data_IF_047191077397
#
_entry.id   IF_047191077397
#
_cell.length_a   1.000
_cell.length_b   1.000
_cell.length_c   1.000
_cell.angle_alpha   90.00
_cell.angle_beta   90.00
_cell.angle_gamma   90.00
#
_symmetry.space_group_name_H-M   'P 1'
#
loop_
_entity.id
_entity.type
_entity.pdbx_description
1 polymer ?
#
# COMPACT_ATOMS: atom_id res chain seq x y z
N UNK A 1 -21.88 -0.94 37.11
CA UNK A 1 -20.38 -1.16 36.26
C UNK A 1 -19.67 -0.75 37.73
N UNK A 2 -18.34 -1.81 37.87
CA UNK A 2 -17.93 -2.16 38.58
C UNK A 2 -16.77 -0.73 38.50
N UNK A 3 -16.67 -0.05 39.98
CA UNK A 3 -15.88 0.94 39.83
C UNK A 3 -14.29 0.45 40.61
N UNK A 4 -12.81 -0.04 40.33
CA UNK A 4 -12.27 -0.55 41.07
C UNK A 4 -12.12 0.57 42.07
N UNK A 5 -11.58 -0.25 43.51
CA UNK A 5 -10.95 0.17 44.91
C UNK A 5 -10.01 1.55 44.80
N UNK A 6 -9.80 2.56 45.33
CA UNK A 6 -8.84 3.43 45.58
C UNK A 6 -7.64 2.91 45.60
N UNK A 7 -7.07 1.79 46.00
CA UNK A 7 -5.59 1.39 45.93
C UNK A 7 -5.43 0.45 44.52
N UNK A 8 -6.44 -0.26 43.98
CA UNK A 8 -6.24 -0.47 43.14
C UNK A 8 -6.18 0.74 41.47
N UNK A 9 -6.77 1.77 42.01
CA UNK A 9 -6.80 3.05 40.62
C UNK A 9 -5.22 3.46 41.10
N UNK A 10 -4.63 3.48 42.07
CA UNK A 10 -3.02 4.11 42.20
C UNK A 10 -2.14 3.24 41.71
N UNK A 11 -2.53 1.75 40.92
CA UNK A 11 -1.69 1.06 40.17
C UNK A 11 -1.70 0.79 38.75
N UNK A 12 -3.15 1.26 38.51
CA UNK A 12 -3.32 1.38 37.19
C UNK A 12 -2.30 2.72 36.61
N UNK A 13 -2.10 2.66 35.10
CA UNK A 13 -1.90 3.39 34.23
C UNK A 13 -2.90 4.43 34.16
N UNK A 14 -1.80 6.11 34.35
CA UNK A 14 -2.41 7.09 34.03
C UNK A 14 -3.52 7.43 32.61
N UNK A 15 -4.35 7.80 32.59
CA UNK A 15 -5.20 8.12 31.15
C UNK A 15 -5.58 9.24 31.60
N UNK A 16 -5.87 9.77 30.38
CA UNK A 16 -6.54 11.44 30.26
C UNK A 16 -7.34 12.28 31.36
N UNK A 17 -8.69 11.43 32.06
CA UNK A 17 -9.57 11.48 32.93
C UNK A 17 -9.39 11.10 33.83
N UNK A 18 -7.97 10.46 34.86
CA UNK A 18 -7.49 9.86 35.74
C UNK A 18 -7.26 11.26 36.92
N UNK A 19 -6.67 12.63 36.17
CA UNK A 19 -5.82 13.88 36.71
C UNK A 19 -6.45 15.18 36.38
N UNK A 20 -6.28 16.36 37.43
CA UNK A 20 -6.50 17.67 36.53
C UNK A 20 -5.69 18.20 35.98
N UNK A 21 -5.52 19.71 35.50
CA UNK A 21 -4.53 20.02 34.66
C UNK A 21 -3.34 19.69 34.73
N UNK A 22 -2.43 19.80 33.21
CA UNK A 22 -1.05 20.19 33.18
C UNK A 22 -0.64 18.46 32.95
N UNK A 23 -2.05 17.53 32.91
CA UNK A 23 -1.72 15.67 32.34
C UNK A 23 -1.92 16.18 30.69
N UNK A 24 -1.31 16.39 29.97
CA UNK A 24 -2.03 16.28 28.74
C UNK A 24 -1.26 14.64 27.84
N UNK A 25 -1.86 13.79 27.63
CA UNK A 25 -1.69 12.31 26.80
C UNK A 25 -2.72 12.56 25.51
N UNK A 26 -1.73 12.45 24.31
CA UNK A 26 -2.52 12.34 23.09
C UNK A 26 -2.98 10.87 22.78
N UNK A 27 -3.93 10.56 21.50
CA UNK A 27 -3.90 9.38 21.35
C UNK A 27 -3.84 9.49 19.68
N UNK A 28 -2.26 9.49 19.27
CA UNK A 28 -1.58 9.02 18.15
C UNK A 28 -2.75 9.26 16.83
N UNK A 29 -3.28 10.78 16.97
CA UNK A 29 -3.60 11.31 15.62
C UNK A 29 -2.39 12.00 14.64
N UNK A 30 -1.54 12.16 15.27
CA UNK A 30 -0.17 12.22 14.61
C UNK A 30 -0.04 13.79 14.85
N UNK A 31 1.38 14.63 14.85
CA UNK A 31 1.69 16.12 13.95
C UNK A 31 0.99 16.71 13.02
N UNK A 32 0.45 17.54 13.21
CA UNK A 32 -0.42 18.29 11.51
C UNK A 32 0.47 19.49 11.42
N UNK A 33 1.36 20.00 12.14
CA UNK A 33 1.77 21.37 12.32
C UNK A 33 2.85 21.46 13.38
N UNK A 34 3.01 22.51 14.03
CA UNK A 34 3.84 22.57 15.04
C UNK A 34 2.98 23.88 16.27
N UNK A 35 3.01 24.09 17.40
CA UNK A 35 2.91 25.39 17.93
C UNK A 35 4.06 26.59 18.05
N UNK A 36 3.59 27.61 17.53
CA UNK A 36 4.29 28.99 17.96
C UNK A 36 4.54 29.28 19.19
N UNK A 37 5.42 30.33 19.45
CA UNK A 37 5.93 30.57 20.84
C UNK A 37 5.01 31.41 22.06
N UNK A 38 3.69 31.83 20.91
CA UNK A 38 2.89 32.74 21.61
C UNK A 38 1.40 31.15 22.35
N UNK A 39 2.12 30.05 22.25
CA UNK A 39 1.11 28.76 22.09
C UNK A 39 -0.22 28.29 20.68
N UNK A 40 -0.18 29.02 20.46
CA UNK A 40 -1.19 29.29 19.14
C UNK A 40 -0.47 27.94 18.48
N UNK A 41 -1.46 27.17 17.62
CA UNK A 41 -1.31 26.00 16.39
C UNK A 41 -1.31 26.64 15.18
N UNK A 42 -0.01 26.34 14.24
CA UNK A 42 0.23 26.24 13.26
C UNK A 42 -0.33 25.22 12.29
N UNK A 43 -1.06 24.79 11.02
CA UNK A 43 -1.57 23.61 10.50
C UNK A 43 -0.43 23.84 9.33
N UNK A 44 0.21 22.72 9.20
CA UNK A 44 1.15 22.06 8.02
C UNK A 44 0.39 21.48 6.99
N UNK A 45 0.29 21.54 5.91
CA UNK A 45 -1.11 20.96 5.31
C UNK A 45 -0.14 20.32 4.62
N UNK A 46 1.42 20.12 4.20
CA UNK A 46 1.94 18.91 3.56
C UNK A 46 1.88 17.51 4.39
N UNK A 47 1.26 18.05 5.52
CA UNK A 47 1.69 16.77 6.69
C UNK A 47 0.13 16.17 7.34
N UNK A 48 -0.84 17.06 6.56
CA UNK A 48 -2.53 16.80 6.50
C UNK A 48 -2.74 15.54 5.40
N UNK A 49 -3.10 14.27 6.37
CA UNK A 49 -3.27 13.26 5.18
C UNK A 49 -4.83 13.44 4.69
N UNK A 50 -5.09 13.45 3.49
CA UNK A 50 -5.80 13.53 2.31
C UNK A 50 -6.24 11.71 2.16
N UNK A 51 -7.67 11.69 1.83
CA UNK A 51 -7.98 10.44 1.52
C UNK A 51 -8.67 10.63 0.06
N UNK A 52 -8.06 10.59 -1.25
CA UNK A 52 -8.23 10.65 -2.20
C UNK A 52 -9.38 9.84 -2.91
N UNK A 53 -10.32 10.20 -3.21
CA UNK A 53 -11.56 9.15 -4.10
C UNK A 53 -11.20 9.41 -5.26
N UNK A 54 -11.55 8.37 -6.26
CA UNK A 54 -11.55 8.31 -7.96
C UNK A 54 -12.62 9.39 -7.97
N UNK A 55 -12.12 10.05 -9.47
CA UNK A 55 -13.68 10.63 -10.34
C UNK A 55 -14.51 9.80 -10.52
N UNK A 56 -15.14 8.76 -10.85
CA UNK A 56 -15.81 7.96 -11.64
C UNK A 56 -15.96 6.68 -10.65
N UNK A 57 -16.24 6.87 -9.22
CA UNK A 57 -16.27 5.80 -8.48
C UNK A 57 -18.04 5.64 -8.51
N UNK A 58 -19.05 6.51 -9.11
CA UNK A 58 -20.27 6.66 -9.15
C UNK A 58 -20.76 5.27 -10.41
N UNK A 59 -20.24 5.29 -11.65
CA UNK A 59 -20.26 4.98 -12.73
C UNK A 59 -19.21 3.75 -12.51
N UNK A 60 -18.19 2.93 -11.40
CA UNK A 60 -17.78 1.86 -11.74
C UNK A 60 -18.37 0.67 -11.42
N UNK A 61 -18.18 -0.47 -12.09
CA UNK A 61 -18.95 -1.54 -12.25
C UNK A 61 -18.71 -2.37 -10.95
N UNK A 62 -17.53 -2.28 -10.22
CA UNK A 62 -17.32 -3.51 -9.18
C UNK A 62 -17.85 -2.99 -7.82
N UNK A 63 -18.61 -4.42 -7.71
CA UNK A 63 -19.06 -3.81 -6.16
C UNK A 63 -18.36 -4.59 -5.25
N UNK A 64 -18.47 -4.57 -3.87
CA UNK A 64 -17.90 -5.22 -2.96
C UNK A 64 -18.24 -6.56 -3.15
N UNK A 65 -19.26 -7.60 -3.77
CA UNK A 65 -19.49 -8.31 -3.16
C UNK A 65 -19.40 -9.26 -4.79
N UNK A 66 -19.51 -10.94 -4.50
CA UNK A 66 -19.16 -11.27 -6.12
C UNK A 66 -20.31 -12.35 -6.02
N UNK A 67 -20.97 -12.63 -7.55
CA UNK A 67 -22.45 -13.74 -7.48
C UNK A 67 -21.61 -14.87 -7.08
N UNK A 68 -22.76 -15.93 -6.25
CA UNK A 68 -22.33 -17.24 -5.88
C UNK A 68 -21.98 -18.13 -6.83
N UNK A 69 -22.78 -17.76 -8.25
CA UNK A 69 -22.86 -18.48 -9.38
C UNK A 69 -21.09 -18.72 -10.13
N UNK A 70 -20.29 -17.75 -9.62
CA UNK A 70 -19.24 -17.61 -10.09
C UNK A 70 -17.86 -18.18 -9.37
N UNK A 71 -17.48 -19.47 -9.39
CA UNK A 71 -16.88 -20.47 -8.47
C UNK A 71 -15.28 -19.67 -8.43
N UNK A 72 -14.67 -19.39 -7.60
CA UNK A 72 -13.27 -19.01 -7.03
C UNK A 72 -12.36 -19.69 -8.08
N UNK A 73 -11.94 -19.15 -8.68
CA UNK A 73 -10.48 -19.23 -9.35
C UNK A 73 -9.32 -19.18 -8.69
N UNK A 74 -8.56 -20.88 -8.98
CA UNK A 74 -7.44 -20.93 -8.84
C UNK A 74 -6.64 -19.95 -8.61
N UNK A 75 -5.54 -20.22 -7.95
CA UNK A 75 -4.00 -19.72 -7.96
C UNK A 75 -3.29 -20.29 -9.45
N UNK A 76 -2.45 -19.17 -10.76
CA UNK A 76 -2.22 -19.57 -11.82
C UNK A 76 -1.03 -20.18 -11.57
N UNK A 77 -0.18 -19.21 -10.67
CA UNK A 77 1.31 -19.34 -9.90
C UNK A 77 1.30 -20.91 -8.42
N UNK A 78 1.83 -21.56 -9.05
CA UNK A 78 1.85 -23.12 -8.47
C UNK A 78 2.84 -24.07 -8.62
N UNK A 79 3.83 -24.15 -7.37
CA UNK A 79 5.10 -25.44 -7.65
C UNK A 79 4.62 -26.45 -7.09
N UNK A 80 5.27 -27.54 -7.35
CA UNK A 80 5.21 -28.57 -6.90
C UNK A 80 6.80 -28.82 -5.73
N UNK A 81 6.48 -29.24 -4.65
CA UNK A 81 7.84 -29.51 -3.69
C UNK A 81 7.27 -30.69 -3.32
N UNK A 82 8.14 -31.40 -2.98
CA UNK A 82 8.60 -32.65 -2.58
C UNK A 82 8.34 -32.21 -0.78
N UNK A 83 7.66 -33.22 -0.31
CA UNK A 83 7.35 -32.92 1.34
C UNK A 83 7.48 -34.66 1.56
N UNK A 84 8.23 -34.95 2.13
CA UNK A 84 8.76 -36.44 3.09
C UNK A 84 7.87 -37.47 1.39
N UNK A 85 8.20 -37.68 0.45
CA UNK A 85 7.96 -38.53 -0.59
C UNK A 85 6.58 -37.75 -1.43
N UNK A 86 5.80 -37.13 -0.48
CA UNK A 86 4.63 -36.43 -1.20
C UNK A 86 4.78 -35.01 -1.86
N UNK A 87 4.27 -35.55 -3.26
CA UNK A 87 4.21 -34.14 -4.45
C UNK A 87 3.02 -32.93 -3.39
N UNK A 88 3.64 -32.28 -3.07
CA UNK A 88 2.01 -31.12 -2.44
C UNK A 88 2.61 -30.00 -3.73
N UNK A 89 0.83 -29.37 -3.99
CA UNK A 89 1.18 -28.28 -4.71
C UNK A 89 1.12 -27.03 -3.84
N UNK A 90 1.66 -25.93 -3.61
CA UNK A 90 1.79 -25.04 -3.08
C UNK A 90 2.02 -23.32 -4.04
N UNK A 91 1.09 -22.84 -3.73
CA UNK A 91 0.43 -21.38 -4.25
C UNK A 91 2.30 -20.81 -4.19
N UNK A 92 2.50 -19.88 -5.54
CA UNK A 92 3.87 -19.62 -5.81
C UNK A 92 3.65 -17.94 -6.14
N UNK A 93 4.97 -17.39 -5.74
CA UNK A 93 4.65 -15.50 -6.04
C UNK A 93 5.02 -15.77 -7.77
N UNK A 94 4.03 -14.23 -7.99
CA UNK A 94 4.86 -13.64 -9.35
C UNK A 94 6.03 -13.13 -9.21
N UNK A 95 6.93 -13.91 -10.09
CA UNK A 95 8.43 -13.84 -10.48
C UNK A 95 8.25 -12.50 -11.19
N UNK A 96 9.94 -11.56 -10.88
CA UNK A 96 9.80 -10.23 -12.11
C UNK A 96 9.78 -10.72 -13.55
N UNK A 97 10.31 -11.90 -13.68
CA UNK A 97 10.70 -12.50 -15.17
C UNK A 97 9.20 -12.68 -15.59
N UNK A 98 8.10 -13.13 -15.13
CA UNK A 98 6.74 -13.04 -15.52
C UNK A 98 5.97 -11.81 -15.36
N UNK A 99 6.45 -11.28 -14.61
CA UNK A 99 5.82 -9.29 -14.73
C UNK A 99 6.77 -9.15 -16.06
N UNK A 100 7.41 -8.77 -16.16
CA UNK A 100 8.47 -8.17 -17.80
C UNK A 100 7.72 -9.05 -18.81
N UNK A 101 7.60 -10.34 -18.88
CA UNK A 101 6.81 -11.04 -20.49
C UNK A 101 5.33 -10.61 -19.72
N UNK A 102 4.63 -10.88 -19.18
CA UNK A 102 3.22 -10.04 -18.90
C UNK A 102 3.11 -8.44 -19.44
N UNK A 103 4.12 -7.90 -18.92
CA UNK A 103 4.13 -6.81 -19.40
C UNK A 103 4.32 -5.89 -21.04
N UNK A 104 5.37 -6.94 -21.71
CA UNK A 104 5.79 -7.13 -22.76
C UNK A 104 4.37 -7.59 -23.71
N UNK A 105 3.97 -8.33 -23.18
CA UNK A 105 3.04 -8.75 -24.31
C UNK A 105 1.62 -7.92 -24.01
N UNK A 106 1.26 -7.09 -22.89
CA UNK A 106 0.53 -6.02 -22.99
C UNK A 106 0.91 -5.01 -23.66
N UNK A 107 2.09 -4.73 -23.34
CA UNK A 107 2.35 -3.26 -24.19
C UNK A 107 3.07 -3.19 -25.12
N UNK A 108 3.02 -3.93 -26.25
CA UNK A 108 3.46 -4.53 -27.58
C UNK A 108 4.44 -3.21 -28.28
N UNK A 109 3.14 -2.59 -28.52
CA UNK A 109 3.40 -1.18 -28.99
C UNK A 109 4.78 -0.43 -28.79
N UNK A 110 4.50 -0.10 -27.20
CA UNK A 110 5.63 0.65 -26.28
C UNK A 110 6.95 0.11 -26.47
N UNK A 111 6.90 -1.68 -27.06
CA UNK A 111 8.16 -1.98 -26.84
C UNK A 111 8.22 -1.99 -28.36
N UNK A 112 7.40 -2.06 -28.95
CA UNK A 112 8.30 -1.96 -30.87
C UNK A 112 9.03 -0.21 -30.76
N UNK A 113 8.10 0.48 -30.51
CA UNK A 113 8.19 2.08 -30.54
C UNK A 113 10.09 2.07 -29.83
N UNK A 114 10.07 1.42 -28.78
CA UNK A 114 11.26 1.81 -28.31
C UNK A 114 12.41 1.19 -28.61
N UNK A 115 12.42 -0.21 -29.27
CA UNK A 115 13.16 -1.44 -30.01
C UNK A 115 13.66 -0.14 -31.57
N UNK A 116 12.53 0.70 -32.11
CA UNK A 116 13.02 1.49 -33.06
C UNK A 116 13.53 2.33 -32.97
N UNK A 117 13.66 3.09 -31.68
CA UNK A 117 14.49 4.24 -30.77
C UNK A 117 15.64 3.92 -30.99
N UNK A 118 16.22 2.62 -30.18
CA UNK A 118 17.31 2.04 -30.04
C UNK A 118 17.90 1.61 -31.13
N UNK A 119 17.42 1.02 -32.13
CA UNK A 119 17.70 1.06 -33.73
C UNK A 119 18.75 2.06 -34.67
N UNK A 120 17.34 3.47 -34.25
CA UNK A 120 18.17 4.59 -34.89
C UNK A 120 19.17 5.11 -33.96
N UNK A 121 19.05 5.15 -33.10
CA UNK A 121 20.20 5.57 -32.25
C UNK A 121 21.79 4.85 -32.26
N UNK A 122 21.79 3.47 -32.18
CA UNK A 122 22.83 2.80 -32.77
C UNK A 122 22.88 3.06 -34.21
N UNK A 123 22.29 2.86 -35.24
CA UNK A 123 22.71 3.74 -36.58
C UNK A 123 23.19 5.17 -36.66
N UNK A 124 22.75 6.25 -35.97
CA UNK A 124 23.33 7.14 -36.18
C UNK A 124 24.71 7.51 -35.04
N UNK A 125 25.09 6.74 -34.34
CA UNK A 125 26.32 6.65 -33.86
C UNK A 125 27.35 6.21 -34.55
N UNK A 126 26.89 4.79 -35.08
CA UNK A 126 27.71 4.29 -35.97
C UNK A 126 28.33 5.21 -37.10
N UNK A 127 27.57 5.87 -37.75
CA UNK A 127 27.65 6.72 -38.78
C UNK A 127 28.30 8.05 -38.54
N UNK A 128 28.78 8.61 -36.89
CA UNK A 128 29.72 9.13 -36.58
C UNK A 128 31.01 9.59 -36.20
N UNK A 129 31.05 8.13 -36.31
CA UNK A 129 32.58 7.11 -35.58
C UNK A 129 33.75 7.05 -36.67
N UNK A 130 33.15 7.04 -38.73
CA UNK A 130 33.97 7.20 -39.07
C UNK A 130 34.54 8.97 -40.02
#
# INVERSE_FOLDING_TARGET
MFKPSPTMMARLRLTTKQVNGGYYKGNRTGSMGHFEKNGTYKIDWEKVRHYVVPDDLESFELTPFVSRKVQPKRDQYVKQIDRNGRVVTVVDSLKGQDYINIWGDKNAEEVVARENAEKGHTAESSQTSQ
#
